data_IF_583080547931
#
_entry.id   IF_583080547931
#
_cell.length_a   1.000
_cell.length_b   1.000
_cell.length_c   1.000
_cell.angle_alpha   90.00
_cell.angle_beta   90.00
_cell.angle_gamma   90.00
#
_symmetry.space_group_name_H-M   'P 1'
#
loop_
_entity.id
_entity.type
_entity.pdbx_description
1 polymer ?
#
# COMPACT_ATOMS: atom_id res chain seq x y z
N UNK A 1 1.30 -28.08 9.57
CA UNK A 1 2.61 -27.40 10.02
C UNK A 1 1.86 -25.61 10.12
N UNK A 2 1.86 -25.79 10.86
CA UNK A 2 1.07 -23.47 11.15
C UNK A 2 2.07 -23.13 11.72
N UNK A 3 2.71 -22.02 11.45
CA UNK A 3 3.72 -21.81 12.44
C UNK A 3 3.02 -20.59 12.70
N UNK A 4 2.62 -20.84 14.70
CA UNK A 4 2.91 -19.58 15.98
C UNK A 4 2.94 -18.47 15.89
N UNK A 5 1.28 -18.12 15.15
CA UNK A 5 0.99 -16.81 15.47
C UNK A 5 0.45 -16.28 17.03
N UNK A 6 1.27 -16.44 18.11
CA UNK A 6 0.95 -16.06 19.50
C UNK A 6 1.75 -15.86 20.52
N UNK A 7 3.16 -15.13 19.73
CA UNK A 7 3.71 -14.22 20.63
C UNK A 7 3.69 -12.77 20.64
N UNK A 8 3.07 -11.95 19.18
CA UNK A 8 2.79 -10.38 19.49
C UNK A 8 1.19 -9.75 19.80
N UNK A 9 0.55 -11.00 20.18
CA UNK A 9 -1.17 -10.43 20.49
C UNK A 9 -0.79 -10.18 22.23
N UNK A 10 -0.08 -10.56 22.73
CA UNK A 10 0.26 -9.74 24.23
C UNK A 10 1.27 -8.72 24.26
N UNK A 11 1.81 -8.40 23.33
CA UNK A 11 2.61 -7.44 23.28
C UNK A 11 2.01 -6.01 22.87
N UNK A 12 1.03 -6.23 21.91
CA UNK A 12 -0.36 -4.71 21.48
C UNK A 12 -1.08 -4.35 22.81
N UNK A 13 -1.28 -5.17 23.32
CA UNK A 13 -2.35 -4.44 24.88
C UNK A 13 -1.67 -3.60 25.68
N UNK A 14 -0.27 -3.15 25.69
CA UNK A 14 0.30 -2.18 26.41
C UNK A 14 0.18 -0.90 25.06
N UNK A 15 0.07 -1.00 24.34
CA UNK A 15 0.07 0.37 23.02
C UNK A 15 -1.12 0.47 22.39
N UNK A 16 -2.16 0.18 22.65
CA UNK A 16 -3.01 0.29 22.56
C UNK A 16 -4.25 1.40 22.90
N UNK A 17 -3.84 2.14 23.95
CA UNK A 17 -4.53 3.25 24.93
C UNK A 17 -4.17 4.07 25.38
N UNK A 18 -2.58 4.51 24.92
CA UNK A 18 -2.10 5.90 25.26
C UNK A 18 -2.04 6.60 23.85
N UNK A 19 -3.04 8.21 24.26
CA UNK A 19 -3.04 8.66 22.94
C UNK A 19 -1.49 9.46 22.85
N UNK A 20 -1.01 9.42 21.58
CA UNK A 20 0.05 9.87 21.16
C UNK A 20 -0.51 12.26 20.99
N UNK A 21 0.74 12.44 20.92
CA UNK A 21 0.61 13.97 21.26
C UNK A 21 -0.03 14.25 19.52
N UNK A 22 -0.38 15.28 19.48
CA UNK A 22 -1.66 15.60 17.98
C UNK A 22 -0.51 15.92 16.64
N UNK A 23 0.44 16.57 17.10
CA UNK A 23 1.85 16.13 15.87
C UNK A 23 2.16 15.01 15.32
N UNK A 24 1.65 13.94 15.94
CA UNK A 24 2.00 12.42 15.94
C UNK A 24 0.50 11.43 15.45
N UNK A 25 -0.32 12.31 15.40
CA UNK A 25 -1.69 11.72 15.19
C UNK A 25 -1.22 11.49 13.65
N UNK A 26 -1.94 10.16 12.97
CA UNK A 26 -2.28 9.51 12.18
C UNK A 26 -3.51 10.62 11.26
N UNK A 27 -3.66 11.37 10.36
CA UNK A 27 -4.28 11.33 9.58
C UNK A 27 -4.93 10.84 8.10
N UNK A 28 -6.13 10.36 7.84
CA UNK A 28 -6.56 10.00 7.22
C UNK A 28 -6.96 10.67 5.88
N UNK A 29 -6.73 10.85 4.52
CA UNK A 29 -6.35 11.68 3.80
C UNK A 29 -6.68 11.18 2.42
N UNK A 30 -7.90 11.55 1.44
CA UNK A 30 -7.83 11.34 0.37
C UNK A 30 -6.70 11.74 -0.83
N UNK A 31 -6.62 11.06 -2.01
CA UNK A 31 -5.95 11.57 -2.87
C UNK A 31 -6.37 13.38 -3.47
N UNK A 32 -7.56 13.38 -3.24
CA UNK A 32 -8.07 15.24 -3.02
C UNK A 32 -7.09 16.25 -2.06
N UNK A 33 -6.82 15.55 -1.48
CA UNK A 33 -6.10 16.47 0.20
C UNK A 33 -6.97 16.59 1.30
N UNK A 34 -8.56 16.25 0.70
CA UNK A 34 -9.51 16.15 2.29
C UNK A 34 -9.54 15.17 3.27
N UNK A 35 -9.35 16.10 4.23
CA UNK A 35 -9.24 14.96 5.61
C UNK A 35 -10.68 14.45 5.69
N UNK A 36 -10.70 12.71 5.75
CA UNK A 36 -11.31 11.58 6.29
C UNK A 36 -11.29 11.58 7.95
N UNK A 37 -10.42 11.63 8.57
CA UNK A 37 -10.28 11.17 9.82
C UNK A 37 -8.93 11.49 10.81
N UNK A 38 -8.77 11.39 11.79
CA UNK A 38 -7.54 11.33 12.67
C UNK A 38 -7.44 9.80 13.52
N UNK A 39 -6.36 9.17 14.21
CA UNK A 39 -5.90 8.47 14.66
C UNK A 39 -4.93 9.24 15.93
N UNK A 40 -5.23 9.16 17.10
CA UNK A 40 -4.80 9.45 18.39
C UNK A 40 -3.82 8.37 19.04
N UNK A 41 -4.57 7.07 18.79
CA UNK A 41 -4.09 5.43 19.22
C UNK A 41 -4.09 4.47 18.08
N UNK A 42 -3.37 3.79 18.46
CA UNK A 42 -3.20 2.41 17.43
C UNK A 42 -4.92 2.35 17.36
N UNK A 43 -5.73 1.80 18.44
CA UNK A 43 -7.19 1.84 18.53
C UNK A 43 -7.76 2.00 17.43
N UNK A 44 -7.76 3.48 17.15
CA UNK A 44 -8.31 4.35 16.73
C UNK A 44 -7.87 4.17 15.16
N UNK A 45 -6.72 4.01 14.66
CA UNK A 45 -5.85 3.89 13.56
C UNK A 45 -6.23 2.67 12.92
N UNK A 46 -6.71 1.65 13.80
CA UNK A 46 -7.16 0.27 13.72
C UNK A 46 -8.79 -0.02 13.06
N UNK A 47 -9.22 0.79 14.09
CA UNK A 47 -11.07 1.73 13.32
C UNK A 47 -11.11 2.06 12.27
N UNK A 48 -10.33 3.13 11.82
CA UNK A 48 -10.23 4.30 10.80
C UNK A 48 -9.79 2.97 9.16
N UNK A 49 -8.76 1.88 9.64
CA UNK A 49 -8.28 1.56 8.34
C UNK A 49 -9.21 0.10 7.91
N UNK A 50 -10.39 -0.27 8.98
CA UNK A 50 -11.28 -1.01 8.40
C UNK A 50 -12.36 -0.12 7.86
N UNK A 51 -12.59 1.20 7.89
CA UNK A 51 -13.96 1.91 8.08
C UNK A 51 -13.61 2.81 6.69
N UNK A 52 -12.70 3.41 6.56
CA UNK A 52 -12.16 4.20 5.45
C UNK A 52 -12.05 3.75 4.25
N UNK A 53 -12.75 4.40 2.71
CA UNK A 53 -12.78 3.65 1.58
C UNK A 53 -11.64 2.97 1.17
N UNK A 54 -11.63 2.09 0.01
CA UNK A 54 -10.46 1.66 -0.40
C UNK A 54 -9.11 2.39 -1.17
N UNK A 55 -9.75 3.29 -1.88
CA UNK A 55 -8.90 4.45 -2.58
C UNK A 55 -8.33 5.34 -1.46
N UNK A 56 -8.99 5.55 -0.19
CA UNK A 56 -7.97 5.91 0.75
C UNK A 56 -6.84 5.33 1.55
N UNK A 57 -7.44 3.65 2.00
CA UNK A 57 -6.44 2.88 2.18
C UNK A 57 -5.04 3.05 0.97
N UNK A 58 -5.62 2.74 0.00
CA UNK A 58 -4.38 2.51 -1.39
C UNK A 58 -3.36 3.70 -1.34
N UNK A 59 -4.17 4.97 -1.45
CA UNK A 59 -3.61 6.40 -1.54
C UNK A 59 -2.57 6.26 -0.32
N UNK A 60 -2.71 6.03 0.82
CA UNK A 60 -1.53 6.01 2.36
C UNK A 60 -0.48 4.83 1.65
N UNK A 61 -1.11 3.26 1.75
CA UNK A 61 -0.34 2.31 1.30
C UNK A 61 0.83 2.80 0.53
N UNK A 62 0.54 3.24 -1.14
CA UNK A 62 1.40 3.59 -1.98
C UNK A 62 2.53 4.67 -1.48
N UNK A 63 2.51 5.34 -0.64
CA UNK A 63 3.16 6.34 -0.06
C UNK A 63 3.94 5.95 0.97
N UNK A 64 3.44 4.56 1.86
CA UNK A 64 4.64 4.03 2.44
C UNK A 64 4.26 4.83 4.38
N UNK A 65 2.86 5.42 4.46
CA UNK A 65 2.47 6.47 5.50
C UNK A 65 2.11 5.17 6.76
N UNK A 66 1.52 3.73 6.39
CA UNK A 66 1.54 2.97 7.65
C UNK A 66 2.75 2.68 8.40
N UNK A 67 3.69 2.23 7.32
CA UNK A 67 4.67 1.45 7.94
C UNK A 67 5.68 3.14 8.69
N UNK A 68 5.62 4.19 7.68
CA UNK A 68 6.44 5.23 8.59
C UNK A 68 5.74 5.83 9.79
N UNK A 69 4.16 5.66 10.20
CA UNK A 69 3.77 5.94 11.25
C UNK A 69 3.80 4.91 12.19
N UNK A 70 3.72 3.42 12.01
CA UNK A 70 4.05 2.72 13.14
C UNK A 70 5.37 2.67 13.66
N UNK A 71 6.14 2.94 12.70
CA UNK A 71 7.90 3.21 13.15
C UNK A 71 7.75 4.58 14.50
N UNK A 72 7.16 5.50 14.43
CA UNK A 72 7.08 6.95 15.17
C UNK A 72 5.96 6.03 16.16
N UNK A 73 4.92 5.96 16.29
CA UNK A 73 3.92 5.29 17.23
C UNK A 73 4.27 3.95 18.06
N UNK A 74 5.00 3.06 17.34
CA UNK A 74 5.11 2.07 17.97
C UNK A 74 6.49 1.96 18.86
N UNK A 75 7.66 2.49 18.23
CA UNK A 75 9.27 2.86 18.93
C UNK A 75 9.60 1.20 18.75
N UNK A 76 8.82 0.22 17.81
CA UNK A 76 9.77 -0.92 17.81
C UNK A 76 9.85 -1.16 15.95
N UNK A 77 10.69 -1.88 15.74
CA UNK A 77 11.37 -1.66 14.59
C UNK A 77 10.45 -3.05 13.51
N UNK A 78 10.21 -3.41 14.45
CA UNK A 78 9.72 -4.85 13.78
C UNK A 78 8.09 -4.56 12.91
N UNK A 79 7.09 -3.98 13.96
CA UNK A 79 5.68 -3.73 12.85
C UNK A 79 5.91 -3.08 12.03
N UNK A 80 6.94 -1.54 12.08
CA UNK A 80 6.98 -1.21 11.01
C UNK A 80 7.96 -2.04 9.62
N UNK A 81 8.93 -2.76 10.19
CA UNK A 81 8.98 -3.27 8.79
C UNK A 81 8.00 -4.30 8.01
N UNK A 82 7.06 -4.76 8.79
CA UNK A 82 6.12 -5.64 8.31
C UNK A 82 5.61 -4.92 7.55
N UNK A 83 4.73 -3.65 8.36
CA UNK A 83 3.86 -3.00 7.21
C UNK A 83 4.67 -2.19 6.21
N UNK A 84 6.22 -2.19 6.35
CA UNK A 84 6.58 -1.72 4.82
C UNK A 84 6.66 -2.82 4.08
N UNK A 85 7.24 -4.26 3.83
CA UNK A 85 6.80 -5.42 3.48
C UNK A 85 5.25 -5.40 2.73
N UNK A 86 4.44 -5.18 3.57
CA UNK A 86 3.09 -5.40 3.22
C UNK A 86 2.95 -4.15 2.35
N UNK A 87 3.14 -3.67 2.10
CA UNK A 87 2.88 -2.06 1.37
C UNK A 87 3.61 -2.19 0.27
N UNK A 88 5.11 -2.92 -0.42
CA UNK A 88 5.79 -3.29 -1.05
C UNK A 88 4.98 -4.08 -2.21
N UNK A 89 4.55 -5.50 -1.30
CA UNK A 89 4.24 -6.30 -1.93
C UNK A 89 2.66 -5.92 -2.33
N UNK A 90 2.19 -5.59 -1.86
CA UNK A 90 0.85 -4.88 -2.26
C UNK A 90 1.03 -4.02 -4.07
N UNK A 91 1.87 -2.77 -3.69
CA UNK A 91 2.35 -2.00 -4.35
C UNK A 91 2.81 -3.10 -5.91
N UNK A 92 3.71 -4.20 -5.68
CA UNK A 92 4.31 -4.86 -6.92
C UNK A 92 3.21 -5.68 -7.25
N UNK A 93 2.04 -6.64 -6.81
CA UNK A 93 0.96 -7.36 -6.97
C UNK A 93 -0.06 -6.04 -8.00
N UNK A 94 -0.27 -5.09 -7.58
CA UNK A 94 -0.91 -4.17 -8.34
C UNK A 94 -0.54 -3.37 -9.44
N UNK A 95 0.96 -3.46 -9.73
CA UNK A 95 1.61 -3.30 -10.36
C UNK A 95 1.66 -4.37 -12.31
N UNK A 96 1.70 -5.54 -11.49
CA UNK A 96 1.79 -6.90 -11.83
C UNK A 96 0.34 -7.24 -12.49
N UNK A 97 -0.90 -6.96 -12.01
CA UNK A 97 -2.31 -7.01 -12.56
C UNK A 97 -2.66 -6.00 -13.13
N UNK A 98 -2.24 -4.60 -13.40
CA UNK A 98 -2.38 -3.68 -14.14
C UNK A 98 -1.52 -3.77 -15.78
N UNK A 99 -0.24 -4.40 -15.60
CA UNK A 99 0.51 -4.97 -16.86
C UNK A 99 -0.05 -6.13 -17.00
N UNK A 100 -0.66 -7.37 -16.83
CA UNK A 100 -1.38 -8.20 -16.81
C UNK A 100 -2.82 -7.83 -17.84
N UNK A 101 -3.59 -7.26 -17.12
CA UNK A 101 -4.82 -6.53 -18.16
C UNK A 101 -4.39 -5.46 -18.84
N UNK A 102 -3.48 -5.24 -18.94
CA UNK A 102 -2.79 -4.37 -20.18
C UNK A 102 -2.97 -5.43 -21.77
N UNK A 103 -1.70 -6.20 -21.00
CA UNK A 103 -1.81 -7.02 -22.44
C UNK A 103 -2.93 -7.89 -22.95
N UNK A 104 -3.56 -8.08 -22.05
CA UNK A 104 -4.96 -9.00 -22.37
C UNK A 104 -5.69 -8.30 -23.16
N UNK A 105 -5.77 -6.77 -22.95
CA UNK A 105 -6.39 -5.56 -23.73
C UNK A 105 -5.89 -5.46 -25.09
N UNK A 106 -4.36 -5.70 -25.44
CA UNK A 106 -3.83 -5.24 -26.45
C UNK A 106 -4.04 -6.76 -27.04
N UNK A 107 -3.80 -7.75 -27.03
CA UNK A 107 -3.98 -9.13 -27.56
C UNK A 107 -5.39 -9.11 -27.99
N UNK A 108 -6.33 -8.97 -27.27
CA UNK A 108 -7.75 -8.86 -27.68
C UNK A 108 -8.10 -7.95 -28.41
N UNK A 109 -7.78 -6.58 -28.71
CA UNK A 109 -7.59 -5.97 -30.06
C UNK A 109 -6.66 -6.07 -31.27
N UNK A 110 -5.40 -6.72 -30.72
CA UNK A 110 -4.83 -7.08 -32.24
C UNK A 110 -5.28 -8.06 -32.50
N UNK A 111 -6.35 -9.59 -31.76
CA UNK A 111 -6.64 -10.69 -32.45
C UNK A 111 -8.10 -9.87 -33.19
N UNK A 112 -9.22 -9.07 -32.60
CA UNK A 112 -10.28 -8.72 -32.86
C UNK A 112 -9.77 -7.89 -34.64
N UNK A 113 -9.06 -7.16 -34.26
CA UNK A 113 -8.97 -6.13 -36.13
C UNK A 113 -7.52 -6.75 -37.01
N UNK A 114 -7.01 -7.59 -36.19
CA UNK A 114 -6.05 -9.02 -36.56
C UNK A 114 -4.95 -7.48 -37.21
N UNK A 115 -4.52 -6.30 -36.49
CA UNK A 115 -3.39 -5.62 -36.37
C UNK A 115 -2.17 -6.84 -36.00
N UNK A 116 -1.07 -6.54 -36.71
CA UNK A 116 0.16 -6.70 -36.59
C UNK A 116 0.34 -5.79 -35.21
N UNK A 117 1.43 -6.88 -34.34
CA UNK A 117 1.87 -6.22 -33.74
C UNK A 117 2.95 -5.19 -33.83
N UNK A 118 2.65 -4.06 -33.54
CA UNK A 118 3.29 -2.78 -34.04
C UNK A 118 5.10 -3.24 -33.81
N UNK A 119 6.51 -3.02 -34.84
CA UNK A 119 7.19 -3.54 -34.19
C UNK A 119 7.57 -2.98 -33.00
N UNK A 120 8.31 -3.36 -32.12
CA UNK A 120 8.89 -3.32 -30.83
C UNK A 120 9.90 -1.99 -31.63
N UNK A 121 10.12 -0.86 -31.27
CA UNK A 121 10.46 0.67 -31.54
C UNK A 121 11.96 0.33 -31.00
N UNK A 122 12.88 -0.75 -31.86
CA UNK A 122 14.58 -0.84 -31.93
C UNK A 122 14.76 -0.65 -33.41
N UNK A 123 15.01 0.66 -33.30
CA UNK A 123 15.67 1.14 -34.51
C UNK A 123 16.28 2.50 -33.61
N UNK A 124 17.15 2.08 -32.98
CA UNK A 124 18.27 3.76 -33.10
C UNK A 124 18.88 3.16 -33.91
N UNK A 125 19.43 4.54 -34.71
CA UNK A 125 20.57 4.37 -36.40
C UNK A 125 21.33 4.40 -35.24
N UNK A 126 22.08 3.04 -36.10
CA UNK A 126 23.77 3.08 -35.73
C UNK A 126 24.83 4.68 -36.62
N UNK A 127 25.34 5.49 -35.58
CA UNK A 127 26.07 6.04 -36.31
C UNK A 127 26.98 6.02 -37.41
N UNK A 128 27.14 6.63 -38.13
CA UNK A 128 28.31 6.08 -39.60
C UNK A 128 29.88 6.95 -39.20
#
# INVERSE_FOLDING_TARGET
MDPRRTRHVRHWHKYTTQALPEDLWFTFTEPSGKVIGHASTIAEFVRGVRSVDAGVIWWHLSRGDFSRWLAISLGDPDPAALAATTERDAIARHAADIHSARRRLLALIEDLYRLDPAPEADAEPEPA
#
